data_IF_465962620571
#
_entry.id   IF_465962620571
#
_cell.length_a   1.000
_cell.length_b   1.000
_cell.length_c   1.000
_cell.angle_alpha   90.00
_cell.angle_beta   90.00
_cell.angle_gamma   90.00
#
_symmetry.space_group_name_H-M   'P 1'
#
loop_
_entity.id
_entity.type
_entity.pdbx_description
1 polymer ?
#
# COMPACT_ATOMS: atom_id res chain seq x y z
N UNK A 1 -28.09 -10.74 25.00
CA UNK A 1 -26.76 -11.47 23.79
C UNK A 1 -25.93 -10.12 22.69
N UNK A 2 -25.16 -9.50 22.98
CA UNK A 2 -24.63 -8.52 21.97
C UNK A 2 -24.18 -9.19 21.06
N UNK A 3 -24.54 -8.90 19.93
CA UNK A 3 -23.92 -9.58 18.45
C UNK A 3 -23.14 -7.92 18.19
N UNK A 4 -21.91 -7.81 18.63
CA UNK A 4 -20.95 -7.04 17.96
C UNK A 4 -19.63 -7.46 17.14
N UNK A 5 -19.96 -7.91 16.08
CA UNK A 5 -19.14 -8.11 15.45
C UNK A 5 -19.43 -7.81 13.60
N UNK A 6 -19.83 -6.13 13.93
CA UNK A 6 -19.39 -5.72 12.21
C UNK A 6 -17.95 -5.43 12.35
N UNK A 7 -17.47 -6.72 11.53
CA UNK A 7 -16.32 -6.78 10.81
C UNK A 7 -15.84 -5.02 10.44
N UNK A 8 -14.63 -4.25 11.31
CA UNK A 8 -14.21 -3.43 10.88
C UNK A 8 -13.50 -4.08 9.02
N UNK A 9 -14.05 -4.12 8.15
CA UNK A 9 -13.73 -4.08 6.77
C UNK A 9 -12.75 -2.79 7.11
N UNK A 10 -11.75 -3.22 6.68
CA UNK A 10 -10.57 -2.27 6.05
C UNK A 10 -10.63 -2.05 5.24
N UNK A 11 -11.18 -0.37 5.07
CA UNK A 11 -11.37 -0.16 3.62
C UNK A 11 -9.73 0.56 3.07
N UNK A 12 -8.72 -0.03 2.41
CA UNK A 12 -7.42 0.61 2.54
C UNK A 12 -8.00 1.21 0.82
N UNK A 13 -7.44 2.58 1.11
CA UNK A 13 -7.75 3.29 -0.31
C UNK A 13 -6.82 4.35 -1.07
N UNK A 14 -6.65 4.48 -2.39
CA UNK A 14 -5.28 4.67 -2.83
C UNK A 14 -6.08 6.18 -2.97
N UNK A 15 -5.06 7.26 -3.31
CA UNK A 15 -5.54 8.47 -4.26
C UNK A 15 -5.07 8.41 -5.09
N UNK A 16 -6.37 8.63 -6.09
CA UNK A 16 -5.93 8.95 -7.53
C UNK A 16 -6.05 10.49 -7.76
N UNK A 17 -5.29 11.39 -8.43
CA UNK A 17 -5.30 12.27 -8.57
C UNK A 17 -5.83 13.09 -10.18
N UNK A 18 -6.54 13.55 -10.40
CA UNK A 18 -7.14 14.11 -11.37
C UNK A 18 -7.02 15.81 -11.33
N UNK A 19 -6.16 16.16 -12.49
CA UNK A 19 -6.31 17.94 -12.89
C UNK A 19 -7.11 18.46 -13.54
N UNK A 20 -8.34 19.15 -13.17
CA UNK A 20 -9.14 20.02 -14.78
C UNK A 20 -8.50 21.00 -15.12
N UNK A 21 -9.17 21.35 -16.02
CA UNK A 21 -8.77 22.25 -16.56
C UNK A 21 -8.52 23.59 -16.96
N UNK A 22 -8.92 24.00 -15.80
CA UNK A 22 -8.39 25.32 -14.50
C UNK A 22 -7.56 24.81 -13.36
N UNK A 23 -6.82 23.73 -13.53
CA UNK A 23 -5.40 23.48 -12.94
C UNK A 23 -5.91 22.64 -11.47
N UNK A 24 -7.02 22.62 -11.19
CA UNK A 24 -7.29 22.28 -9.91
C UNK A 24 -7.37 20.88 -9.68
N UNK A 25 -6.59 20.36 -8.60
CA UNK A 25 -6.09 18.76 -8.26
C UNK A 25 -7.01 18.17 -7.26
N UNK A 26 -7.88 17.99 -7.79
CA UNK A 26 -9.01 16.39 -6.81
C UNK A 26 -8.11 14.92 -6.92
N UNK A 27 -8.38 14.86 -5.47
CA UNK A 27 -8.02 13.77 -5.21
C UNK A 27 -9.22 12.88 -4.82
N UNK A 28 -9.45 11.83 -5.49
CA UNK A 28 -10.47 10.72 -5.32
C UNK A 28 -9.58 9.24 -4.44
N UNK A 29 -10.83 8.61 -3.46
CA UNK A 29 -10.52 7.81 -3.01
C UNK A 29 -10.57 6.45 -3.93
N UNK A 30 -9.83 5.30 -4.63
CA UNK A 30 -9.44 4.29 -5.19
C UNK A 30 -10.16 2.91 -4.59
N UNK A 31 -11.26 2.63 -3.99
CA UNK A 31 -11.16 1.53 -3.00
C UNK A 31 -9.98 0.16 -3.21
N UNK A 32 -9.20 -0.30 -2.51
CA UNK A 32 -8.54 -1.07 -2.83
C UNK A 32 -9.14 -2.92 -2.60
N UNK A 33 -9.75 -2.96 -1.94
CA UNK A 33 -10.35 -3.86 -0.94
C UNK A 33 -10.65 -5.24 -1.61
N UNK A 34 -10.78 -5.31 -3.01
CA UNK A 34 -11.27 -6.50 -3.87
C UNK A 34 -9.90 -6.68 -4.73
N UNK A 35 -9.08 -5.88 -4.87
CA UNK A 35 -7.78 -6.05 -5.70
C UNK A 35 -6.83 -6.72 -4.70
N UNK A 36 -6.93 -6.05 -3.42
CA UNK A 36 -6.47 -6.67 -2.33
C UNK A 36 -6.77 -8.55 -2.21
N UNK A 37 -8.07 -8.41 -2.19
CA UNK A 37 -8.59 -9.87 -1.77
C UNK A 37 -7.94 -10.73 -3.09
N UNK A 38 -8.20 -10.22 -4.07
CA UNK A 38 -7.70 -11.45 -5.23
C UNK A 38 -6.19 -11.55 -5.32
N UNK A 39 -5.24 -10.38 -4.58
CA UNK A 39 -3.88 -10.33 -4.80
C UNK A 39 -3.72 -11.88 -3.20
N UNK A 40 -4.19 -11.71 -2.27
CA UNK A 40 -4.26 -11.89 -1.12
C UNK A 40 -4.52 -13.64 -1.54
N UNK A 41 -6.02 -14.41 -2.38
CA UNK A 41 -6.27 -15.20 -2.57
C UNK A 41 -5.21 -16.23 -3.66
N UNK A 42 -4.41 -14.88 -4.59
CA UNK A 42 -3.44 -15.53 -5.41
C UNK A 42 -2.11 -16.03 -4.79
N UNK A 43 -1.61 -15.04 -3.97
CA UNK A 43 -0.91 -15.72 -3.35
C UNK A 43 -0.60 -16.31 -2.11
N UNK A 44 -2.07 -16.84 -1.64
CA UNK A 44 -2.40 -18.06 -1.06
C UNK A 44 -2.37 -19.35 -1.90
N UNK A 45 -2.36 -19.53 -2.97
CA UNK A 45 -2.41 -20.55 -3.74
C UNK A 45 -0.70 -20.68 -4.43
N UNK A 46 -0.27 -19.68 -4.76
CA UNK A 46 1.19 -19.52 -5.49
C UNK A 46 2.51 -20.28 -4.12
N UNK A 47 1.48 -20.16 -2.48
CA UNK A 47 2.85 -20.41 -1.63
C UNK A 47 1.93 -22.16 -0.85
N UNK A 48 1.35 -22.45 -1.60
CA UNK A 48 0.28 -23.80 -1.12
C UNK A 48 -0.29 -23.19 0.44
N UNK A 49 -0.74 -22.38 1.00
CA UNK A 49 -0.96 -21.97 2.44
C UNK A 49 -2.34 -21.02 2.65
N UNK A 50 -2.79 -21.08 3.06
CA UNK A 50 -4.41 -20.13 4.03
C UNK A 50 -3.95 -18.85 3.61
N UNK A 51 -5.05 -18.61 2.99
CA UNK A 51 -5.01 -17.05 3.15
C UNK A 51 -4.53 -15.92 4.49
N UNK A 52 -4.97 -16.93 5.60
CA UNK A 52 -4.39 -16.20 6.84
C UNK A 52 -2.84 -15.91 7.10
N UNK A 53 -2.28 -17.15 6.21
CA UNK A 53 -0.29 -16.88 6.44
C UNK A 53 -0.02 -16.43 5.64
N UNK A 54 -0.57 -15.59 4.50
CA UNK A 54 0.01 -14.57 3.69
C UNK A 54 -0.68 -13.26 4.21
N UNK A 55 -1.36 -12.98 4.91
CA UNK A 55 -1.98 -11.53 5.28
C UNK A 55 -0.87 -10.72 5.85
N UNK A 56 0.42 -11.01 6.64
CA UNK A 56 1.44 -10.19 6.86
C UNK A 56 2.18 -9.66 5.38
N UNK A 57 2.28 -10.56 4.64
CA UNK A 57 2.84 -10.08 3.48
C UNK A 57 2.12 -9.24 2.14
N UNK A 58 0.75 -9.70 2.27
CA UNK A 58 -0.11 -8.58 2.19
C UNK A 58 -0.47 -6.89 2.13
N UNK A 59 -0.32 -7.26 3.89
CA UNK A 59 -0.13 -5.88 4.75
C UNK A 59 1.44 -5.35 4.26
N UNK A 60 2.29 -6.02 4.30
CA UNK A 60 3.74 -5.48 3.98
C UNK A 60 3.91 -4.65 2.27
N UNK A 61 3.02 -5.49 1.42
CA UNK A 61 2.62 -4.81 0.20
C UNK A 61 1.85 -3.36 0.46
N UNK A 62 1.08 -3.66 0.55
CA UNK A 62 0.08 -2.33 1.16
C UNK A 62 0.67 -0.97 1.44
N UNK A 63 1.41 -1.43 2.61
CA UNK A 63 2.75 -0.47 3.73
C UNK A 63 3.82 0.07 2.20
N UNK A 64 4.31 -0.78 1.57
CA UNK A 64 5.41 -0.68 0.28
C UNK A 64 4.84 0.06 -0.29
N UNK A 65 3.71 0.19 -1.41
CA UNK A 65 3.02 1.08 -2.06
C UNK A 65 3.03 2.37 -1.39
N UNK A 66 2.30 2.42 -0.15
CA UNK A 66 2.24 3.83 0.34
C UNK A 66 3.06 4.50 0.66
N UNK A 67 4.32 3.58 0.95
CA UNK A 67 5.80 4.09 0.68
C UNK A 67 6.81 4.85 -0.23
N UNK A 68 6.30 3.61 -1.52
CA UNK A 68 6.72 4.36 -3.01
C UNK A 68 6.14 5.47 -3.20
N UNK A 69 4.82 5.44 -3.25
CA UNK A 69 4.08 6.79 -3.58
C UNK A 69 4.23 8.28 -2.36
N UNK A 70 4.87 8.13 -1.40
CA UNK A 70 5.28 9.06 -0.54
C UNK A 70 6.41 9.66 -0.98
N UNK A 71 7.58 8.67 -1.12
CA UNK A 71 9.31 8.93 -1.81
C UNK A 71 9.00 9.59 -3.30
N UNK A 72 7.54 9.33 -4.41
CA UNK A 72 7.58 9.54 -5.52
C UNK A 72 7.61 11.20 -5.26
N UNK A 73 5.91 11.62 -4.19
CA UNK A 73 5.69 13.13 -4.32
C UNK A 73 6.54 14.13 -3.02
N UNK A 74 7.38 13.08 -2.46
CA UNK A 74 8.42 14.17 -1.76
C UNK A 74 9.42 14.41 -2.98
N UNK A 75 9.86 13.61 -3.75
CA UNK A 75 10.64 13.73 -4.74
C UNK A 75 10.37 14.97 -5.76
N UNK A 76 9.08 14.92 -6.27
CA UNK A 76 8.30 16.20 -6.67
C UNK A 76 8.25 17.24 -6.39
N UNK A 77 8.40 17.17 -4.63
CA UNK A 77 7.99 18.83 -4.29
C UNK A 77 9.73 19.52 -4.23
N UNK A 78 10.84 18.49 -3.84
CA UNK A 78 12.05 19.26 -4.36
C UNK A 78 12.41 19.66 -2.92
N UNK A 79 13.80 19.89 -2.74
CA UNK A 79 14.45 20.43 -1.51
C UNK A 79 15.25 19.12 -0.95
N UNK A 80 16.51 20.12 -0.58
CA UNK A 80 17.69 18.75 0.51
C UNK A 80 16.99 18.35 1.38
N UNK A 81 16.85 18.70 2.04
CA UNK A 81 15.57 17.67 3.23
C UNK A 81 14.80 16.55 2.43
N UNK A 82 14.04 16.94 1.44
CA UNK A 82 13.06 16.09 1.02
C UNK A 82 13.83 14.79 0.24
N UNK A 83 15.08 14.74 -0.27
CA UNK A 83 15.69 13.74 -0.85
C UNK A 83 16.12 12.42 0.24
N UNK A 84 16.62 13.16 1.43
CA UNK A 84 16.88 11.91 2.53
C UNK A 84 15.29 11.10 2.96
N UNK A 85 14.23 11.94 2.82
CA UNK A 85 13.26 11.21 3.57
C UNK A 85 12.53 10.40 2.23
N UNK A 86 12.67 10.72 1.41
CA UNK A 86 12.19 9.76 0.05
C UNK A 86 12.91 8.35 -0.21
N UNK A 87 14.50 8.75 0.21
CA UNK A 87 15.62 7.42 0.30
C UNK A 87 15.02 6.97 1.47
N UNK A 88 14.29 7.74 2.77
CA UNK A 88 14.15 6.32 3.80
C UNK A 88 13.02 5.76 3.30
N UNK A 89 11.83 6.60 2.63
CA UNK A 89 10.91 5.55 2.51
C UNK A 89 11.38 4.67 1.12
N UNK A 90 12.28 4.43 0.33
CA UNK A 90 12.61 3.18 -0.39
C UNK A 90 13.34 2.20 0.65
N UNK A 91 13.86 2.88 1.10
CA UNK A 91 15.02 1.54 2.51
C UNK A 91 13.48 1.19 3.12
N UNK A 92 13.11 1.77 3.59
CA UNK A 92 11.70 0.76 4.14
C UNK A 92 10.97 0.05 3.40
N UNK A 93 10.74 0.43 1.91
CA UNK A 93 10.04 -0.50 1.11
C UNK A 93 11.18 -1.78 0.93
N UNK A 94 12.30 -1.25 1.03
CA UNK A 94 13.17 -2.68 0.51
C UNK A 94 13.32 -3.48 1.65
N UNK A 95 13.19 -2.64 3.01
CA UNK A 95 13.35 -4.08 4.34
C UNK A 95 12.10 -4.85 4.32
N UNK A 96 11.58 -3.82 4.47
CA UNK A 96 9.42 -4.37 4.68
C UNK A 96 9.36 -5.56 3.55
N UNK A 97 9.86 -5.49 2.20
CA UNK A 97 9.54 -6.46 1.13
C UNK A 97 10.35 -8.05 1.94
N UNK A 98 11.94 -7.44 2.14
CA UNK A 98 12.76 -8.63 2.08
C UNK A 98 12.49 -9.10 3.57
N UNK A 99 12.00 -8.83 4.10
CA UNK A 99 11.11 -9.52 5.59
C UNK A 99 9.89 -10.46 5.06
N UNK A 100 9.57 -9.65 4.05
CA UNK A 100 7.98 -10.29 3.86
C UNK A 100 8.25 -11.98 2.78
N UNK A 101 9.56 -11.96 2.19
CA UNK A 101 10.35 -13.29 1.39
C UNK A 101 9.88 -12.83 0.10
N UNK A 102 9.82 -11.28 -0.06
CA UNK A 102 9.25 -10.84 -1.54
C UNK A 102 10.19 -10.80 -2.67
N UNK A 103 12.06 -10.01 -2.14
CA UNK A 103 12.86 -10.12 -2.93
C UNK A 103 14.03 -11.02 -2.46
N UNK A 104 14.91 -11.01 -2.80
CA UNK A 104 15.85 -11.95 -2.47
C UNK A 104 17.78 -11.04 -2.24
#
# INVERSE_FOLDING_TARGET
MERSHVSDEIWISRKQYTQDAAGAVQALPVPLAREIAEKREDLAQEQGSTTSVVMPTVRGLIIASVLEECAARIRLAGGSGNEEVAALCDDLVHDLLQRSGMVS
#
